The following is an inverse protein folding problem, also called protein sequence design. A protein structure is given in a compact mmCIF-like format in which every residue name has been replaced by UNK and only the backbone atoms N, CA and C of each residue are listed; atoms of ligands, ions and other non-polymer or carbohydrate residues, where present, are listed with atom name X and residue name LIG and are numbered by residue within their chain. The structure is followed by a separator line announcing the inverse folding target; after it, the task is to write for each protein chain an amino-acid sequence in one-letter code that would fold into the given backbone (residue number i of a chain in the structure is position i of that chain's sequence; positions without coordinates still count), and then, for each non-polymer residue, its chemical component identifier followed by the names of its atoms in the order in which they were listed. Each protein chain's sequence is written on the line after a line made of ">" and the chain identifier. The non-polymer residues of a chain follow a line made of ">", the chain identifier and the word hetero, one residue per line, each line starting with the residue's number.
data_IF_066681576462
#
_entry.id   IF_066681576462
#
_cell.length_a   1.000
_cell.length_b   1.000
_cell.length_c   1.000
_cell.angle_alpha   90.00
_cell.angle_beta   90.00
_cell.angle_gamma   90.00
#
_symmetry.space_group_name_H-M   'P 1'
#
loop_
_entity.id
_entity.type
_entity.pdbx_description
1 polymer ?
#
# COMPACT_ATOMS: atom_id res chain seq x y z
N UNK A 1 -0.96 13.57 0.49
CA UNK A 1 -0.15 12.57 -0.14
C UNK A 1 0.07 11.06 0.39
N UNK A 2 0.47 10.96 1.47
CA UNK A 2 0.18 9.67 2.14
C UNK A 2 -1.11 8.99 1.91
N UNK A 3 -1.92 9.43 1.98
CA UNK A 3 -3.57 9.10 1.93
C UNK A 3 -3.77 8.46 0.60
N UNK A 4 -3.33 9.39 -0.69
CA UNK A 4 -3.50 8.86 -1.86
C UNK A 4 -2.72 7.46 -2.47
N UNK A 5 -1.76 7.27 -1.79
CA UNK A 5 -0.57 6.34 -2.23
C UNK A 5 -1.51 5.17 -1.72
N UNK A 6 -2.16 5.12 -0.84
CA UNK A 6 -2.77 3.99 0.12
C UNK A 6 -3.98 3.93 -0.27
N UNK A 7 -4.79 4.76 -1.04
CA UNK A 7 -6.12 4.89 -1.70
C UNK A 7 -5.44 3.74 -3.03
N UNK A 8 -4.23 4.73 -3.82
CA UNK A 8 -3.98 3.48 -4.81
C UNK A 8 -3.62 2.38 -4.32
N UNK A 9 -2.91 2.19 -3.66
CA UNK A 9 -2.68 1.18 -3.31
C UNK A 9 -3.62 -0.24 -3.25
N UNK A 10 -4.62 0.32 -2.41
CA UNK A 10 -5.82 -0.23 -2.18
C UNK A 10 -7.18 -0.52 -3.23
N UNK A 11 -6.57 0.36 -4.02
CA UNK A 11 -7.22 0.21 -5.43
C UNK A 11 -6.60 -1.19 -6.06
N UNK A 12 -5.59 -1.34 -6.43
CA UNK A 12 -4.98 -2.22 -6.55
C UNK A 12 -5.19 -3.56 -6.51
N UNK A 13 -4.85 -3.89 -4.56
CA UNK A 13 -5.05 -4.92 -4.11
C UNK A 13 -6.69 -5.09 -4.31
N UNK A 14 -7.22 -4.30 -4.50
CA UNK A 14 -8.83 -4.69 -4.64
C UNK A 14 -9.01 -5.10 -5.64
N UNK A 15 -8.72 -4.75 -7.15
CA UNK A 15 -8.72 -5.38 -8.60
C UNK A 15 -7.82 -6.66 -8.56
N UNK A 16 -7.70 -7.42 -7.57
CA UNK A 16 -7.43 -8.66 -7.64
C UNK A 16 -5.57 -8.79 -7.63
N UNK A 17 -4.88 -8.05 -7.64
CA UNK A 17 -3.54 -7.96 -7.67
C UNK A 17 -3.07 -8.47 -6.60
N UNK A 18 -3.44 -8.38 -5.67
CA UNK A 18 -3.43 -9.56 -4.12
C UNK A 18 -3.52 -11.04 -4.18
N UNK A 19 -3.88 -11.28 -5.51
CA UNK A 19 -4.09 -12.70 -5.22
C UNK A 19 -3.35 -13.50 -6.35
N UNK A 20 -2.33 -12.94 -6.68
CA UNK A 20 -1.62 -13.64 -8.15
C UNK A 20 -0.67 -12.64 -7.51
N UNK A 21 -0.43 -11.59 -8.02
CA UNK A 21 1.11 -10.71 -7.41
C UNK A 21 0.46 -9.38 -6.71
N UNK A 22 1.53 -9.49 -5.75
CA UNK A 22 2.01 -7.93 -5.19
C UNK A 22 2.51 -7.24 -5.85
N UNK A 23 1.49 -5.89 -5.82
CA UNK A 23 1.92 -4.64 -6.63
C UNK A 23 3.15 -3.71 -6.39
N UNK A 24 3.71 -3.38 -6.81
CA UNK A 24 5.34 -2.92 -6.91
C UNK A 24 5.14 -1.29 -6.91
N UNK A 25 6.15 -0.79 -5.88
CA UNK A 25 6.00 0.48 -5.99
C UNK A 25 6.02 1.71 -6.98
N UNK A 26 6.03 1.06 -8.47
CA UNK A 26 5.89 1.63 -9.37
C UNK A 26 4.50 1.46 -9.89
N UNK A 27 4.15 0.33 -10.05
CA UNK A 27 2.90 0.43 -10.04
C UNK A 27 1.54 1.02 -8.76
N UNK A 28 1.73 1.02 -7.84
CA UNK A 28 1.43 2.22 -7.16
C UNK A 28 1.58 3.67 -7.30
N UNK A 29 2.75 3.59 -7.36
CA UNK A 29 3.29 5.18 -8.10
C UNK A 29 2.61 5.62 -9.02
N UNK A 30 2.14 5.12 -10.34
CA UNK A 30 1.66 5.18 -11.47
C UNK A 30 -0.08 5.24 -11.44
N UNK A 31 -0.62 4.48 -10.31
CA UNK A 31 -1.66 4.44 -9.89
C UNK A 31 -2.10 6.07 -9.24
N UNK A 32 -1.23 6.16 -8.43
CA UNK A 32 -1.33 7.09 -7.65
C UNK A 32 -0.82 9.08 -8.32
N UNK A 33 -0.74 8.50 -9.93
CA UNK A 33 -0.05 9.68 -10.27
C UNK A 33 0.83 10.50 -9.90
N UNK A 34 1.88 9.77 -9.07
CA UNK A 34 2.99 10.60 -8.95
C UNK A 34 4.18 9.04 -8.83
N UNK A 35 5.43 10.04 -8.73
CA UNK A 35 7.07 9.60 -9.47
C UNK A 35 7.05 8.71 -8.26
N UNK A 36 7.93 7.29 -8.81
CA UNK A 36 8.35 6.48 -7.86
C UNK A 36 9.45 7.09 -6.49
N UNK A 37 10.07 8.35 -6.88
CA UNK A 37 11.38 9.15 -5.98
C UNK A 37 10.52 9.95 -5.22
N UNK A 38 9.01 10.06 -5.31
CA UNK A 38 7.96 11.25 -4.31
C UNK A 38 7.38 10.00 -3.55
N UNK A 39 6.91 8.73 -4.08
CA UNK A 39 6.91 7.64 -3.41
C UNK A 39 7.70 7.27 -2.24
N UNK A 40 9.07 6.64 -2.68
CA UNK A 40 10.24 6.51 -1.84
C UNK A 40 10.30 7.41 -0.74
N UNK A 41 9.49 8.68 -0.84
CA UNK A 41 9.94 9.73 0.25
C UNK A 41 8.94 9.33 1.56
N UNK A 42 7.98 8.96 1.55
CA UNK A 42 7.15 8.24 2.51
C UNK A 42 7.26 6.91 2.23
N UNK A 43 7.52 5.74 1.23
CA UNK A 43 7.34 4.59 1.88
C UNK A 43 8.86 3.75 1.27
N UNK A 44 9.30 3.32 2.31
CA UNK A 44 10.52 2.37 1.41
C UNK A 44 10.54 1.16 0.87
N UNK A 45 9.05 0.48 0.92
CA UNK A 45 8.90 -0.83 0.54
C UNK A 45 7.32 -1.06 -0.05
N UNK A 46 7.29 -1.79 -0.51
CA UNK A 46 5.41 -2.23 -0.41
C UNK A 46 5.09 -3.09 0.93
N UNK A 47 5.95 -3.58 1.60
CA UNK A 47 5.57 -4.31 2.75
C UNK A 47 5.20 -2.94 3.74
N UNK A 48 6.00 -1.76 3.65
CA UNK A 48 5.63 -0.95 4.58
C UNK A 48 4.33 0.06 4.50
N UNK A 49 3.54 -0.13 3.30
CA UNK A 49 2.32 0.17 2.67
C UNK A 49 1.22 -0.71 3.39
N UNK A 50 1.68 -1.96 2.70
CA UNK A 50 0.88 -3.43 3.18
C UNK A 50 0.62 -2.97 4.98
N UNK A 51 1.76 -2.83 5.92
CA UNK A 51 1.19 -2.47 7.39
C UNK A 51 0.70 -2.05 7.40
N UNK A 52 0.38 -0.25 6.75
CA UNK A 52 -0.55 0.96 6.82
C UNK A 52 -1.54 0.68 6.38
N UNK A 53 -1.96 -0.71 5.56
CA UNK A 53 -3.32 -0.93 4.59
C UNK A 53 -4.04 -1.82 5.92
N UNK A 54 -3.12 -2.53 6.46
CA UNK A 54 -3.79 -3.66 7.50
C UNK A 54 -4.22 -2.74 8.29
N UNK A 55 -6.24 -3.20 8.79
CA UNK A 55 -6.20 -2.45 9.85
C UNK A 55 -5.81 -3.00 10.66
N UNK A 56 -5.13 -1.76 12.57
CA UNK A 56 -4.52 -2.37 13.48
C UNK A 56 -5.26 -4.14 13.81
N UNK A 57 -4.24 -4.87 14.13
CA UNK A 57 -4.50 -5.93 15.10
C UNK A 57 -5.79 -6.02 15.99
N UNK A 58 -6.73 -6.82 16.06
CA UNK A 58 -7.72 -6.66 17.13
C UNK A 58 -6.75 -6.92 17.99
N UNK A 59 -7.00 -5.91 19.14
CA UNK A 59 -6.89 -5.98 20.72
C UNK A 59 -6.49 -7.02 21.13
N UNK A 60 -5.49 -7.87 21.12
CA UNK A 60 -5.16 -8.67 21.93
C UNK A 60 -6.17 -9.14 23.40
N UNK A 61 -7.18 -9.73 22.78
CA UNK A 61 -8.03 -10.15 24.37
C UNK A 61 -6.95 -11.18 25.12
N UNK A 62 -6.55 -10.76 26.18
CA UNK A 62 -5.82 -11.20 26.84
C UNK A 62 -6.67 -12.39 27.56
N UNK A 63 -6.87 -13.23 27.83
CA UNK A 63 -7.37 -14.87 28.13
C UNK A 63 -7.29 -15.06 29.14
#
# INVERSE_FOLDING_TARGET
>A
MRTRILDAARDLYAAGHAVERRPTLDEIAATAGITTRQLRAYYTSVTAIERDLAPPPPPATEA
#
